data_IF_693487948449
#
_entry.id   IF_693487948449
#
_cell.length_a   1.000
_cell.length_b   1.000
_cell.length_c   1.000
_cell.angle_alpha   90.00
_cell.angle_beta   90.00
_cell.angle_gamma   90.00
#
_symmetry.space_group_name_H-M   'P 1'
#
loop_
_entity.id
_entity.type
_entity.pdbx_description
1 polymer ?
#
# COMPACT_ATOMS: atom_id res chain seq x y z
N UNK A 1 -13.19 21.68 2.97
CA UNK A 1 -13.13 20.58 2.38
C UNK A 1 -13.99 19.65 3.28
N UNK A 2 -14.63 19.16 3.11
CA UNK A 2 -15.56 17.71 3.82
C UNK A 2 -14.31 16.44 3.49
N UNK A 3 -14.51 15.83 4.61
CA UNK A 3 -13.60 14.91 4.52
C UNK A 3 -14.32 13.34 3.60
N UNK A 4 -13.15 12.79 2.85
CA UNK A 4 -13.83 11.57 2.37
C UNK A 4 -13.61 10.48 2.96
N UNK A 5 -14.82 9.71 3.43
CA UNK A 5 -14.53 8.64 4.22
C UNK A 5 -13.85 7.14 3.77
N UNK A 6 -13.28 6.96 2.61
CA UNK A 6 -12.58 5.67 2.30
C UNK A 6 -12.34 6.54 0.84
N UNK A 7 -10.79 6.25 0.19
CA UNK A 7 -10.25 6.37 -1.13
C UNK A 7 -9.38 5.19 -1.57
N UNK A 8 -9.73 4.73 -2.49
CA UNK A 8 -9.48 3.14 -2.87
C UNK A 8 -8.54 3.50 -4.64
N UNK A 9 -7.21 3.61 -4.00
CA UNK A 9 -6.65 3.31 -5.53
C UNK A 9 -5.55 1.98 -6.09
N UNK A 10 -5.60 2.01 -7.22
CA UNK A 10 -5.06 0.54 -7.82
C UNK A 10 -4.08 1.13 -8.49
N UNK A 11 -2.60 0.73 -7.93
CA UNK A 11 -1.79 2.09 -7.91
C UNK A 11 -0.25 0.58 -8.48
N UNK A 12 -0.31 1.06 -9.96
CA UNK A 12 0.47 0.05 -11.05
C UNK A 12 1.74 0.93 -12.00
N UNK A 13 2.87 0.79 -11.98
CA UNK A 13 3.88 1.19 -12.70
C UNK A 13 3.86 2.75 -12.49
N UNK A 14 3.80 3.58 -13.43
CA UNK A 14 4.18 5.21 -13.44
C UNK A 14 2.89 5.68 -12.22
N UNK A 15 1.98 5.16 -11.75
CA UNK A 15 0.99 5.32 -10.85
C UNK A 15 1.77 5.35 -9.75
N UNK A 16 2.51 4.65 -9.38
CA UNK A 16 3.54 5.07 -7.81
C UNK A 16 4.12 6.65 -7.74
N UNK A 17 4.70 7.31 -9.08
CA UNK A 17 4.63 8.61 -9.33
C UNK A 17 3.51 9.54 -9.00
N UNK A 18 2.48 9.39 -9.10
CA UNK A 18 1.20 9.58 -8.99
C UNK A 18 0.55 9.69 -7.58
N UNK A 19 0.84 8.42 -6.53
CA UNK A 19 0.92 8.11 -5.21
C UNK A 19 1.65 9.26 -4.47
N UNK A 20 3.21 9.32 -5.10
CA UNK A 20 4.21 10.37 -4.47
C UNK A 20 3.63 11.47 -4.55
N UNK A 21 3.22 12.45 -5.66
CA UNK A 21 2.54 12.87 -5.76
C UNK A 21 1.77 14.17 -4.80
N UNK A 22 0.49 13.37 -4.49
CA UNK A 22 -0.53 12.96 -4.01
C UNK A 22 0.10 12.76 -2.10
N UNK A 23 1.09 12.77 -1.94
CA UNK A 23 1.79 12.93 -0.79
C UNK A 23 2.75 14.09 -0.17
N UNK A 24 2.86 14.54 -1.08
CA UNK A 24 3.71 16.06 -1.26
C UNK A 24 2.84 17.11 -0.28
N UNK A 25 1.74 16.95 -0.65
CA UNK A 25 1.46 18.63 -0.13
C UNK A 25 0.77 18.41 1.28
N UNK A 26 0.74 17.37 1.63
CA UNK A 26 -0.75 17.00 3.02
C UNK A 26 -2.01 17.09 2.79
N UNK A 27 -2.54 17.83 1.76
CA UNK A 27 -3.82 18.14 1.20
C UNK A 27 -4.31 17.66 0.38
N UNK A 28 -4.11 16.45 -0.30
CA UNK A 28 -4.45 15.97 -1.55
C UNK A 28 -4.83 14.27 -0.31
N UNK A 29 -4.21 13.89 0.07
CA UNK A 29 -4.26 12.74 1.29
C UNK A 29 -4.88 12.85 2.73
N UNK A 30 -4.77 14.43 3.26
CA UNK A 30 -4.75 14.71 4.39
C UNK A 30 -5.96 14.56 4.79
N UNK A 31 -7.33 15.03 3.67
CA UNK A 31 -8.73 14.78 4.33
C UNK A 31 -9.50 13.53 4.19
N UNK A 32 -8.65 12.50 3.79
CA UNK A 32 -9.09 10.86 4.06
C UNK A 32 -8.66 9.99 4.86
N UNK A 33 -10.02 9.79 5.46
CA UNK A 33 -9.66 9.06 6.59
C UNK A 33 -9.19 7.64 6.38
N UNK A 34 -9.74 6.90 5.36
CA UNK A 34 -9.42 5.78 4.82
C UNK A 34 -8.71 5.22 3.62
N UNK A 35 -7.47 4.70 3.63
CA UNK A 35 -7.27 4.81 2.44
C UNK A 35 -7.23 3.06 1.72
N UNK A 36 -7.55 2.38 1.28
CA UNK A 36 -7.28 1.28 0.40
C UNK A 36 -6.25 1.58 -1.05
N UNK A 37 -5.19 0.91 -0.85
CA UNK A 37 -4.08 0.80 -2.09
C UNK A 37 -3.91 -0.79 -1.91
N UNK A 38 -3.87 -0.81 -3.71
CA UNK A 38 -3.84 -2.12 -4.43
C UNK A 38 -2.24 -2.00 -4.95
N UNK A 39 -1.18 -2.68 -4.64
CA UNK A 39 -0.53 -3.03 -4.49
C UNK A 39 -0.17 -4.40 -5.82
N UNK A 40 0.52 -3.75 -6.90
CA UNK A 40 0.89 -4.89 -7.76
C UNK A 40 2.25 -5.66 -7.76
N UNK A 41 2.72 -6.34 -7.14
CA UNK A 41 4.18 -6.88 -7.81
C UNK A 41 4.88 -6.74 -9.51
N UNK A 42 6.44 -6.73 -9.14
CA UNK A 42 6.55 -6.60 -10.49
C UNK A 42 6.63 -7.85 -11.30
N UNK A 43 6.62 -8.55 -10.86
CA UNK A 43 6.46 -10.17 -11.19
C UNK A 43 5.77 -10.31 -12.43
N UNK A 44 4.63 -9.77 -12.37
CA UNK A 44 3.57 -10.47 -13.10
C UNK A 44 3.26 -9.17 -14.93
N UNK A 45 4.22 -8.45 -14.78
CA UNK A 45 3.90 -7.28 -15.92
C UNK A 45 5.55 -7.01 -16.59
N UNK A 46 6.49 -7.90 -15.83
CA UNK A 46 7.66 -7.34 -15.93
C UNK A 46 8.31 -6.08 -16.63
N UNK A 47 8.55 -4.91 -16.96
CA UNK A 47 9.12 -4.44 -17.68
C UNK A 47 11.31 -5.74 -17.57
N UNK A 48 11.03 -5.88 -18.59
CA UNK A 48 12.50 -7.00 -18.47
C UNK A 48 14.14 -5.68 -18.35
N UNK A 49 14.20 -4.57 -18.14
CA UNK A 49 14.76 -3.70 -18.04
C UNK A 49 14.57 -2.66 -16.63
N UNK A 50 14.32 -3.34 -16.16
CA UNK A 50 13.62 -2.70 -14.72
C UNK A 50 14.23 -3.49 -13.27
N UNK A 51 15.32 -2.93 -12.36
CA UNK A 51 16.01 -3.26 -11.74
C UNK A 51 14.74 -3.57 -10.60
N UNK A 52 14.55 -5.34 -10.09
CA UNK A 52 13.63 -5.79 -9.78
C UNK A 52 13.87 -5.85 -7.90
N UNK A 53 15.12 -5.46 -7.41
CA UNK A 53 15.27 -4.86 -6.29
C UNK A 53 14.83 -3.55 -6.18
N UNK A 54 15.59 -2.46 -7.15
CA UNK A 54 15.01 -1.11 -6.97
C UNK A 54 13.32 -0.95 -6.90
N UNK A 55 12.81 -1.54 -7.91
CA UNK A 55 11.57 -1.71 -7.67
C UNK A 55 10.38 -1.69 -6.39
N UNK A 56 11.62 -2.90 -5.89
CA UNK A 56 11.11 -2.65 -4.31
C UNK A 56 11.16 -2.03 -2.94
N UNK A 57 11.98 -1.42 -3.51
CA UNK A 57 12.65 -0.57 -2.60
C UNK A 57 11.78 0.83 -2.40
N UNK A 58 11.55 1.31 -3.88
CA UNK A 58 11.25 2.20 -3.88
C UNK A 58 9.30 2.17 -3.31
N UNK A 59 8.80 1.30 -3.99
CA UNK A 59 7.27 0.76 -3.06
C UNK A 59 7.66 0.67 -1.98
N UNK A 60 8.47 0.18 -1.44
CA UNK A 60 8.66 0.41 0.51
C UNK A 60 8.59 1.79 0.57
N UNK A 61 9.41 2.68 0.27
CA UNK A 61 9.57 3.63 0.64
C UNK A 61 8.01 4.94 0.61
N UNK A 62 7.22 4.55 -0.54
CA UNK A 62 6.21 5.09 -1.26
C UNK A 62 5.33 4.65 0.36
N UNK A 63 5.26 3.36 0.70
CA UNK A 63 4.42 2.83 1.84
C UNK A 63 4.58 3.11 2.79
N UNK A 64 6.06 3.40 3.24
CA UNK A 64 6.71 4.14 3.80
C UNK A 64 6.31 5.37 4.33
N UNK A 65 6.42 6.09 3.16
CA UNK A 65 5.94 8.03 3.88
C UNK A 65 4.72 7.69 3.44
N UNK A 66 3.82 6.83 3.68
CA UNK A 66 1.86 7.01 3.99
C UNK A 66 2.07 7.16 5.21
N UNK A 67 2.81 6.22 6.24
CA UNK A 67 3.36 6.10 8.11
C UNK A 67 3.44 7.11 7.97
N UNK A 68 4.46 8.00 7.51
CA UNK A 68 4.95 9.22 8.35
C UNK A 68 4.11 10.25 8.00
N UNK A 69 2.93 10.12 7.46
CA UNK A 69 1.76 11.20 6.75
C UNK A 69 0.40 10.65 7.94
N UNK A 70 0.85 9.49 8.94
CA UNK A 70 -0.33 9.53 9.64
C UNK A 70 -1.11 7.85 9.45
N UNK A 71 -0.78 7.53 8.23
CA UNK A 71 -1.30 6.65 7.83
C UNK A 71 -1.11 5.41 8.83
N UNK A 72 -2.19 4.65 9.23
CA UNK A 72 -1.82 3.06 9.71
C UNK A 72 -2.10 2.05 9.12
N UNK A 73 -1.54 1.14 8.87
CA UNK A 73 -1.40 -0.39 8.21
C UNK A 73 -2.75 -0.93 9.16
N UNK A 74 -4.25 -1.31 8.99
CA UNK A 74 -4.16 -2.26 10.07
C UNK A 74 -5.09 -3.37 9.67
N UNK A 75 -4.97 -3.63 7.78
CA UNK A 75 -5.45 -4.87 7.44
C UNK A 75 -4.70 -5.17 6.06
N UNK A 76 -4.67 -6.22 5.61
CA UNK A 76 -4.39 -6.86 3.94
C UNK A 76 -4.75 -7.91 3.85
N UNK A 77 -4.95 -8.14 2.36
CA UNK A 77 -5.90 -9.33 1.31
C UNK A 77 -4.89 -9.13 0.15
N UNK A 78 -5.06 -10.41 0.31
CA UNK A 78 -5.06 -11.37 -1.07
C UNK A 78 -5.90 -10.79 -2.49
N UNK A 79 -5.57 -10.47 -3.46
CA UNK A 79 -6.50 -9.70 -4.36
C UNK A 79 -6.54 -11.54 -5.11
N UNK A 80 -8.25 -11.98 -4.72
CA UNK A 80 -8.39 -13.64 -5.22
C UNK A 80 -8.36 -13.56 -6.55
N UNK A 81 -8.39 -12.53 -7.48
CA UNK A 81 -7.98 -12.90 -9.24
C UNK A 81 -6.16 -12.75 -9.54
N UNK A 82 -5.90 -12.25 -8.51
CA UNK A 82 -4.23 -12.58 -8.82
C UNK A 82 -3.44 -13.22 -8.55
N UNK A 83 -3.80 -14.49 -8.32
CA UNK A 83 -3.56 -16.08 -8.12
C UNK A 83 -2.60 -16.52 -8.94
N UNK A 84 -1.85 -16.63 -8.84
CA UNK A 84 -0.56 -17.88 -9.65
C UNK A 84 0.42 -18.53 -8.82
N UNK A 85 0.56 -19.60 -9.93
CA UNK A 85 1.59 -20.66 -9.01
C UNK A 85 3.30 -20.05 -8.93
N UNK A 86 4.12 -20.39 -8.37
CA UNK A 86 5.07 -19.94 -8.57
C UNK A 86 6.17 -21.03 -9.37
N UNK A 87 6.48 -20.67 -10.77
CA UNK A 87 7.49 -22.10 -11.00
C UNK A 87 8.90 -22.15 -10.78
N UNK A 88 8.94 -21.21 -9.56
CA UNK A 88 10.42 -21.26 -8.25
C UNK A 88 10.48 -22.17 -7.47
N UNK A 89 9.04 -21.50 -6.79
CA UNK A 89 8.38 -21.85 -5.96
C UNK A 89 7.89 -23.68 -5.48
N UNK A 90 7.33 -23.29 -6.45
CA UNK A 90 6.31 -24.04 -6.60
C UNK A 90 5.08 -24.01 -5.66
N UNK A 91 4.82 -22.63 -4.84
CA UNK A 91 3.92 -22.07 -4.00
C UNK A 91 2.60 -21.45 -4.58
N UNK A 92 1.21 -21.01 -4.07
CA UNK A 92 0.65 -20.12 -4.47
C UNK A 92 1.20 -18.96 -4.15
N UNK A 93 1.39 -17.95 -5.12
CA UNK A 93 1.56 -16.91 -4.69
C UNK A 93 0.14 -15.30 -5.41
N UNK A 94 0.47 -14.63 -4.70
CA UNK A 94 -0.82 -13.41 -5.74
C UNK A 94 0.23 -12.06 -6.76
N UNK A 95 -0.32 -11.83 -7.23
CA UNK A 95 0.82 -10.45 -8.32
C UNK A 95 -0.13 -9.61 -7.08
N UNK A 96 -0.62 -9.67 -7.03
CA UNK A 96 -1.76 -7.71 -6.24
C UNK A 96 -2.44 -8.35 -4.92
N UNK A 97 -1.96 -7.52 -4.11
CA UNK A 97 -2.68 -7.15 -2.91
C UNK A 97 -3.04 -5.62 -2.01
N UNK A 98 -4.74 -5.87 -1.41
CA UNK A 98 -4.61 -4.46 -0.94
C UNK A 98 -4.53 -4.36 0.52
N UNK A 99 -3.67 -3.30 0.13
CA UNK A 99 -3.33 -2.45 1.62
C UNK A 99 -3.91 -2.28 2.39
N UNK A 100 -5.11 -2.26 3.63
CA UNK A 100 -5.70 -1.20 4.27
C UNK A 100 -5.08 -0.49 5.15
N UNK A 101 -5.60 1.00 4.96
CA UNK A 101 -5.35 2.27 5.96
C UNK A 101 -6.16 3.20 6.54
N UNK A 102 -5.77 3.48 8.18
CA UNK A 102 -6.81 4.60 8.22
C UNK A 102 -5.86 5.40 8.80
N UNK A 103 -6.22 6.74 8.61
CA UNK A 103 -5.68 8.11 9.08
C UNK A 103 -5.43 8.39 10.46
N UNK A 104 -4.66 8.31 11.59
CA UNK A 104 -4.70 8.33 12.93
C UNK A 104 -5.20 9.89 12.91
N UNK A 105 -4.98 10.95 12.01
CA UNK A 105 -5.74 12.18 12.30
C UNK A 105 -7.20 12.56 12.41
N UNK A 106 -8.07 11.47 11.81
CA UNK A 106 -9.04 10.96 12.29
C UNK A 106 -9.42 10.52 13.63
N UNK A 107 -8.68 9.97 14.19
CA UNK A 107 -8.71 9.08 15.37
C UNK A 107 -9.30 9.95 16.62
N UNK A 108 -10.06 9.29 17.92
CA UNK A 108 -10.02 10.00 18.80
C UNK A 108 -9.27 9.84 19.75
N UNK A 109 -8.75 10.44 20.89
CA UNK A 109 -7.57 10.55 21.20
C UNK A 109 -7.20 9.58 22.59
N UNK A 110 -8.50 8.32 22.55
CA UNK A 110 -8.34 6.76 23.23
C UNK A 110 -8.32 5.65 22.26
N UNK A 111 -7.39 6.51 21.09
CA UNK A 111 -7.21 4.93 20.08
C UNK A 111 -5.60 4.35 20.83
N UNK A 112 -5.59 2.68 20.22
CA UNK A 112 -4.52 2.03 20.26
C UNK A 112 -4.10 1.08 19.12
N UNK A 113 -3.07 1.65 18.57
CA UNK A 113 -2.23 0.54 17.73
C UNK A 113 -1.80 -0.55 18.20
N UNK A 114 -2.89 -1.85 17.98
CA UNK A 114 -2.10 -3.14 18.53
C UNK A 114 -1.29 -4.21 17.29
N UNK A 115 -0.39 -3.57 17.11
CA UNK A 115 0.36 -4.60 16.43
C UNK A 115 0.79 -5.71 16.82
N UNK A 116 -0.09 -6.55 16.25
CA UNK A 116 0.11 -8.34 16.30
C UNK A 116 1.23 -8.84 15.07
N UNK A 117 1.18 -10.26 15.74
CA UNK A 117 2.33 -10.88 14.92
C UNK A 117 2.37 -11.02 13.65
N UNK A 118 1.03 -10.82 13.24
CA UNK A 118 0.46 -10.51 11.20
C UNK A 118 1.36 -9.45 11.26
N UNK A 119 0.85 -8.24 12.12
CA UNK A 119 0.96 -6.60 11.50
C UNK A 119 2.91 -6.32 11.15
N UNK A 120 3.53 -7.02 11.59
CA UNK A 120 5.06 -7.27 11.08
C UNK A 120 6.00 -7.81 9.69
N UNK A 121 4.92 -7.98 9.12
CA UNK A 121 5.65 -8.28 7.58
C UNK A 121 6.09 -7.49 6.66
N UNK A 122 6.20 -5.85 7.33
CA UNK A 122 7.28 -4.61 6.34
C UNK A 122 7.94 -4.06 7.32
N UNK A 123 8.08 -4.73 8.65
CA UNK A 123 9.29 -3.81 9.69
C UNK A 123 10.37 -4.38 9.77
#
# INVERSE_FOLDING_TARGET
>A
QEPVDYLKIDVEFSEWAVLEEAMEDQGTLGYIKQLGVEVRSPSVFFDPSADPRRTFVHMFEALHRLEILGFRKFNYRKNPFGSYKSNITGLERSCCYELHYINSHFLSDNFTVVHTKDSKIFH
#
